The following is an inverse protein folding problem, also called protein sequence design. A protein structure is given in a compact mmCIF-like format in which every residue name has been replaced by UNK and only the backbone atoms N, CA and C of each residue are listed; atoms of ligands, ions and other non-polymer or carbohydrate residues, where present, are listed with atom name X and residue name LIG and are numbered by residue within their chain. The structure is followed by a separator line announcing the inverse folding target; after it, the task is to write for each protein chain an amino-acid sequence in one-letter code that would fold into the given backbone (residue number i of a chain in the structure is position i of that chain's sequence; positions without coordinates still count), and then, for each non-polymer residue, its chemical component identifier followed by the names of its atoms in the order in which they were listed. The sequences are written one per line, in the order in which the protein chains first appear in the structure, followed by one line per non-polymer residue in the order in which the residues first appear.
data_IF_881500158653
#
_entry.id   IF_881500158653
#
_cell.length_a   1.000
_cell.length_b   1.000
_cell.length_c   1.000
_cell.angle_alpha   90.00
_cell.angle_beta   90.00
_cell.angle_gamma   90.00
#
_symmetry.space_group_name_H-M   'P 1'
#
loop_
_entity.id
_entity.type
_entity.pdbx_description
1 polymer ?
#
# COMPACT_ATOMS: atom_id res chain seq x y z
N UNK A 1 -1.30 16.60 12.22
CA UNK A 1 -0.22 16.98 10.83
C UNK A 1 0.88 17.75 11.30
N UNK A 2 0.97 18.63 12.50
CA UNK A 2 1.80 19.74 13.11
C UNK A 2 2.92 18.60 13.04
N UNK A 3 2.70 17.66 14.36
CA UNK A 3 4.45 16.90 14.71
C UNK A 3 5.03 16.26 13.79
N UNK A 4 4.67 15.58 12.89
CA UNK A 4 5.19 14.96 11.83
C UNK A 4 6.16 15.84 10.81
N UNK A 5 5.36 17.53 9.99
CA UNK A 5 6.27 18.43 9.48
C UNK A 5 7.18 18.47 10.77
N UNK A 6 7.21 19.02 11.94
CA UNK A 6 8.20 19.67 12.84
C UNK A 6 9.64 18.44 13.05
N UNK A 7 8.97 17.16 13.10
CA UNK A 7 10.31 16.55 12.79
C UNK A 7 10.62 16.13 11.31
N UNK A 8 10.02 16.40 10.58
CA UNK A 8 10.66 16.28 9.62
C UNK A 8 11.96 17.40 9.30
N UNK A 9 11.41 18.56 9.68
CA UNK A 9 12.28 19.86 9.82
C UNK A 9 13.48 19.43 10.31
N UNK A 10 13.10 19.24 11.84
CA UNK A 10 14.34 18.72 12.29
C UNK A 10 15.57 17.47 11.94
N UNK A 11 14.60 16.52 11.18
CA UNK A 11 15.12 15.58 10.43
C UNK A 11 16.54 15.91 9.54
N UNK A 12 15.77 17.11 8.58
CA UNK A 12 16.31 17.83 7.78
C UNK A 12 17.45 18.51 7.79
N UNK A 13 17.17 19.37 9.22
CA UNK A 13 18.47 20.13 9.83
C UNK A 13 19.54 19.34 10.18
N UNK A 14 19.44 18.39 10.58
CA UNK A 14 20.19 17.95 11.07
C UNK A 14 21.07 16.25 10.23
N UNK A 15 20.54 16.78 9.35
CA UNK A 15 20.60 15.81 7.80
C UNK A 15 22.23 16.89 6.98
N UNK A 16 23.54 16.28 6.95
CA UNK A 16 24.65 16.93 6.32
C UNK A 16 24.02 16.92 4.41
N UNK A 17 23.59 17.73 3.87
CA UNK A 17 23.41 17.40 2.05
C UNK A 17 24.21 16.77 1.13
N UNK A 18 24.14 15.77 0.73
CA UNK A 18 25.44 15.08 0.09
C UNK A 18 26.26 16.00 -1.13
N UNK A 19 27.60 16.12 -0.23
CA UNK A 19 28.35 16.59 -1.29
C UNK A 19 28.50 16.03 -2.81
N UNK A 20 28.37 16.23 -3.90
CA UNK A 20 28.51 15.84 -4.88
C UNK A 20 29.79 14.99 -5.32
N UNK A 21 31.13 15.24 -4.38
CA UNK A 21 32.08 14.00 -4.26
C UNK A 21 31.85 12.72 -4.13
N UNK A 22 31.08 12.52 -3.60
CA UNK A 22 30.74 10.89 -2.48
C UNK A 22 29.76 10.41 -3.62
N UNK A 23 30.07 9.36 -4.40
CA UNK A 23 29.21 9.41 -5.76
C UNK A 23 28.44 8.25 -4.66
N UNK A 24 29.03 7.10 -3.94
CA UNK A 24 28.31 6.18 -2.49
C UNK A 24 26.43 6.66 -2.38
N UNK A 25 26.89 8.14 -1.40
CA UNK A 25 25.86 8.90 -0.97
C UNK A 25 24.20 9.53 -1.83
N UNK A 26 25.09 10.03 -3.29
CA UNK A 26 24.40 10.33 -4.41
C UNK A 26 23.33 8.74 -5.20
N UNK A 27 24.46 7.98 -5.11
CA UNK A 27 23.47 6.89 -5.42
C UNK A 27 22.47 5.94 -4.39
N UNK A 28 22.63 6.08 -3.36
CA UNK A 28 21.88 5.92 -2.22
C UNK A 28 20.84 6.43 -2.22
N UNK A 29 21.08 7.80 -2.22
CA UNK A 29 20.12 8.96 -1.84
C UNK A 29 19.18 8.90 -3.28
N UNK A 30 19.95 8.73 -4.44
CA UNK A 30 18.86 8.56 -5.81
C UNK A 30 17.99 7.03 -5.52
N UNK A 31 18.76 6.10 -5.19
CA UNK A 31 17.78 4.88 -4.89
C UNK A 31 16.58 4.59 -3.70
N UNK A 32 16.87 5.53 -3.09
CA UNK A 32 15.42 5.38 -2.11
C UNK A 32 14.41 6.26 -2.35
N UNK A 33 14.94 7.55 -2.94
CA UNK A 33 14.12 8.32 -4.03
C UNK A 33 13.22 7.49 -4.73
N UNK A 34 13.81 6.91 -5.81
CA UNK A 34 13.22 5.89 -6.63
C UNK A 34 12.29 4.90 -6.04
N UNK A 35 12.83 4.57 -4.92
CA UNK A 35 11.65 3.57 -3.96
C UNK A 35 10.38 4.39 -3.67
N UNK A 36 10.95 5.34 -3.30
CA UNK A 36 9.63 6.14 -2.32
C UNK A 36 8.61 6.19 -3.11
N UNK A 37 9.26 6.99 -4.60
CA UNK A 37 8.40 7.56 -5.75
C UNK A 37 7.49 6.82 -6.51
N UNK A 38 7.94 5.09 -6.61
CA UNK A 38 7.49 4.00 -6.97
C UNK A 38 6.48 3.43 -5.64
N UNK A 39 6.65 3.91 -4.53
CA UNK A 39 5.63 3.63 -3.32
C UNK A 39 4.22 4.42 -3.66
N UNK A 40 4.85 5.77 -4.01
CA UNK A 40 3.48 6.30 -4.22
C UNK A 40 2.66 6.43 -5.35
N UNK A 41 3.24 6.05 -6.58
CA UNK A 41 2.76 5.66 -7.58
C UNK A 41 1.84 4.12 -7.23
N UNK A 42 2.66 3.36 -6.70
CA UNK A 42 1.43 2.07 -6.24
C UNK A 42 0.33 2.30 -5.48
N UNK A 43 0.49 3.27 -4.87
CA UNK A 43 -1.02 3.57 -3.75
C UNK A 43 -1.70 4.70 -4.50
N UNK A 44 -1.55 5.49 -5.37
CA UNK A 44 -1.97 6.07 -6.12
C UNK A 44 -3.01 5.20 -7.12
N UNK A 45 -2.09 4.00 -7.91
CA UNK A 45 -2.94 3.32 -8.73
C UNK A 45 -4.08 2.39 -8.17
N UNK A 46 -3.74 2.08 -6.83
CA UNK A 46 -4.33 0.67 -5.84
C UNK A 46 -5.93 2.21 -5.93
N UNK A 47 -5.63 2.96 -5.10
CA UNK A 47 -6.76 3.88 -4.13
C UNK A 47 -7.88 4.35 -5.90
N UNK A 48 -7.10 4.79 -6.88
CA UNK A 48 -7.77 5.37 -7.86
C UNK A 48 -8.73 4.37 -8.44
N UNK A 49 -8.38 3.26 -8.45
CA UNK A 49 -8.85 2.10 -9.60
C UNK A 49 -9.58 1.69 -8.52
N UNK A 50 -9.80 1.52 -6.88
CA UNK A 50 -11.09 1.25 -5.89
C UNK A 50 -12.47 1.85 -6.31
N UNK A 51 -11.67 3.21 -6.49
CA UNK A 51 -13.05 4.41 -6.57
C UNK A 51 -13.65 4.46 -7.44
N UNK A 52 -12.72 4.18 -8.76
CA UNK A 52 -13.45 4.31 -10.43
C UNK A 52 -14.34 2.42 -10.19
N UNK A 53 -13.97 2.04 -9.82
CA UNK A 53 -14.78 0.32 -9.85
C UNK A 53 -15.95 0.47 -9.15
N UNK A 54 -15.90 1.33 -7.97
CA UNK A 54 -16.85 1.74 -6.79
C UNK A 54 -18.05 1.85 -7.61
N UNK A 55 -17.77 3.29 -8.07
CA UNK A 55 -18.38 4.09 -9.20
C UNK A 55 -19.18 3.31 -10.18
N UNK A 56 -18.59 2.58 -10.87
CA UNK A 56 -18.97 1.94 -11.83
C UNK A 56 -20.32 0.79 -11.16
N UNK A 57 -20.11 0.11 -9.90
CA UNK A 57 -20.63 -0.89 -9.67
C UNK A 57 -22.16 -0.33 -9.37
N UNK A 58 -21.96 0.73 -8.67
CA UNK A 58 -23.16 2.15 -8.36
C UNK A 58 -23.97 2.46 -9.26
N UNK A 59 -23.45 2.77 -9.87
CA UNK A 59 -24.36 3.16 -11.36
C UNK A 59 -25.24 2.19 -12.26
N UNK A 60 -24.27 0.81 -12.67
CA UNK A 60 -25.30 -0.38 -12.72
C UNK A 60 -26.15 -1.09 -11.55
N UNK A 61 -26.11 -0.23 -10.43
CA UNK A 61 -26.99 -0.59 -9.21
C UNK A 61 -28.30 -0.60 -9.29
N UNK A 62 -29.19 0.29 -10.22
CA UNK A 62 -30.55 0.80 -10.52
C UNK A 62 -30.62 -1.40 -11.15
N UNK A 63 -30.07 -1.53 -12.10
CA UNK A 63 -30.36 -2.35 -12.99
C UNK A 63 -30.54 -3.76 -12.55
N UNK A 64 -29.71 -3.83 -11.39
CA UNK A 64 -29.84 -4.98 -10.66
C UNK A 64 -30.92 -4.98 -9.33
N UNK A 65 -31.40 -3.90 -9.12
CA UNK A 65 -31.79 -4.00 -7.86
C UNK A 65 -33.40 -4.70 -8.22
N UNK A 66 -33.98 -4.42 -9.62
CA UNK A 66 -35.35 -5.14 -9.40
C UNK A 66 -35.59 -6.50 -9.95
N UNK A 67 -34.08 -6.88 -10.11
CA UNK A 67 -34.02 -8.44 -9.83
C UNK A 67 -34.49 -9.38 -8.63
N UNK A 68 -34.42 -8.41 -7.64
CA UNK A 68 -34.79 -8.89 -6.11
C UNK A 68 -36.05 -9.27 -6.03
N UNK A 69 -36.96 -8.59 -7.16
CA UNK A 69 -38.58 -9.05 -6.77
C UNK A 69 -38.74 -10.38 -7.77
N UNK A 70 -38.40 -11.02 -8.73
CA UNK A 70 -38.66 -11.47 -9.57
C UNK A 70 -38.10 -12.72 -9.38
N UNK A 71 -39.15 -13.80 -8.65
CA UNK A 71 -39.12 -15.40 -8.61
C UNK A 71 -37.46 -15.73 -9.86
N UNK A 72 -36.62 -16.72 -9.36
CA UNK A 72 -35.52 -17.38 -9.91
C UNK A 72 -34.82 -16.25 -10.35
N UNK A 73 -34.75 -14.96 -10.81
CA UNK A 73 -33.64 -13.89 -11.33
C UNK A 73 -32.86 -13.17 -9.59
N UNK A 74 -33.29 -13.48 -8.33
CA UNK A 74 -32.59 -13.08 -7.19
C UNK A 74 -31.30 -12.69 -7.11
N UNK A 75 -30.40 -14.30 -7.84
CA UNK A 75 -29.24 -14.29 -8.20
C UNK A 75 -28.38 -13.45 -8.61
N UNK A 76 -28.89 -12.74 -9.25
CA UNK A 76 -28.40 -11.86 -9.72
C UNK A 76 -28.06 -10.07 -9.24
N UNK A 77 -29.49 -10.06 -8.32
CA UNK A 77 -29.37 -9.07 -7.17
C UNK A 77 -27.56 -9.63 -6.19
N UNK A 78 -28.43 -10.91 -5.79
CA UNK A 78 -27.21 -11.38 -4.94
C UNK A 78 -26.12 -11.16 -5.08
N UNK A 79 -25.42 -11.61 -6.62
CA UNK A 79 -24.07 -11.56 -7.15
C UNK A 79 -23.65 -9.80 -7.39
N UNK A 80 -24.52 -8.85 -7.78
CA UNK A 80 -23.75 -7.34 -7.67
C UNK A 80 -23.90 -6.96 -6.61
N UNK A 81 -24.49 -7.14 -5.43
CA UNK A 81 -24.70 -6.71 -4.11
C UNK A 81 -23.33 -7.37 -3.07
N UNK A 82 -22.76 -8.57 -3.25
CA UNK A 82 -21.76 -8.95 -2.92
C UNK A 82 -20.98 -8.03 -3.73
N UNK A 83 -20.69 -8.55 -4.99
CA UNK A 83 -19.53 -7.19 -5.97
C UNK A 83 -19.15 -6.45 -5.38
N UNK A 84 -20.71 -4.94 -4.91
CA UNK A 84 -20.41 -3.75 -4.47
C UNK A 84 -20.06 -4.13 -3.12
N UNK A 85 -20.22 -4.59 -2.11
CA UNK A 85 -19.55 -4.82 -0.77
C UNK A 85 -18.57 -5.11 -0.97
N UNK A 86 -17.72 -5.67 -1.37
CA UNK A 86 -16.14 -6.42 -1.67
C UNK A 86 -15.46 -5.17 -2.56
N UNK A 87 -16.06 -4.13 -3.49
CA UNK A 87 -14.90 -3.15 -3.81
C UNK A 87 -15.36 -1.88 -2.63
N UNK A 88 -16.09 -1.56 -2.27
CA UNK A 88 -16.47 -1.07 -1.04
C UNK A 88 -15.11 -1.39 -0.29
N UNK A 89 -14.44 -1.88 0.29
CA UNK A 89 -14.08 -2.73 1.11
C UNK A 89 -12.20 -2.77 0.58
N UNK A 90 -12.61 -2.36 -0.74
CA UNK A 90 -11.16 -2.46 -1.52
C UNK A 90 -10.42 -1.10 -1.15
N UNK A 91 -11.37 0.03 -1.37
CA UNK A 91 -11.03 1.02 -0.61
C UNK A 91 -10.36 1.51 1.01
N UNK A 92 -11.41 1.03 1.76
CA UNK A 92 -11.15 0.55 3.28
C UNK A 92 -9.98 0.03 4.02
N UNK A 93 -9.53 -1.22 2.53
CA UNK A 93 -8.18 -1.91 2.88
C UNK A 93 -7.01 -1.71 2.69
N UNK A 94 -7.50 -0.35 1.70
CA UNK A 94 -6.42 0.10 0.86
C UNK A 94 -5.42 1.09 1.56
N UNK A 95 -6.74 2.12 2.44
CA UNK A 95 -6.79 2.79 3.32
C UNK A 95 -6.34 2.76 5.06
N UNK A 96 -6.85 1.31 5.00
CA UNK A 96 -5.90 0.76 6.49
C UNK A 96 -4.59 0.22 6.25
N UNK A 97 -4.42 -0.47 5.04
CA UNK A 97 -2.75 -0.77 4.72
C UNK A 97 -1.75 0.22 4.63
N UNK A 98 -2.10 1.53 4.03
CA UNK A 98 -1.15 2.52 3.67
C UNK A 98 -1.31 2.69 5.15
N UNK A 99 -2.10 3.12 6.35
CA UNK A 99 -2.13 3.87 7.49
C UNK A 99 -1.15 2.80 8.46
N UNK A 100 -1.04 1.42 8.42
CA UNK A 100 -0.29 0.36 8.88
C UNK A 100 1.10 0.59 8.52
N UNK A 101 1.48 0.43 7.36
CA UNK A 101 2.49 0.33 6.59
C UNK A 101 3.34 1.76 7.03
N UNK A 102 2.58 3.17 7.10
CA UNK A 102 2.95 4.42 7.52
C UNK A 102 3.80 4.12 9.27
N UNK A 103 2.79 3.96 10.00
CA UNK A 103 3.35 3.46 11.26
C UNK A 103 4.30 2.70 11.35
N UNK A 104 4.43 2.02 10.62
CA UNK A 104 5.38 0.60 10.26
C UNK A 104 7.14 1.43 10.13
N UNK A 105 6.58 2.38 9.41
CA UNK A 105 7.79 3.50 8.63
C UNK A 105 8.61 4.06 10.20
N UNK A 106 7.46 4.79 10.51
CA UNK A 106 7.71 5.90 12.27
C UNK A 106 8.41 4.49 12.81
N UNK A 107 7.92 3.43 13.17
CA UNK A 107 8.67 2.66 14.21
C UNK A 107 9.76 2.35 13.98
N UNK A 108 10.26 2.18 12.52
CA UNK A 108 11.28 1.98 12.25
C UNK A 108 12.73 2.89 12.09
N UNK A 109 11.95 4.31 12.02
CA UNK A 109 12.95 5.18 11.97
C UNK A 109 13.03 5.38 13.88
N UNK A 110 11.61 5.58 14.54
CA UNK A 110 12.14 5.76 15.84
C UNK A 110 12.99 4.55 16.45
N UNK A 111 13.47 3.13 15.83
CA UNK A 111 13.79 2.16 16.17
C UNK A 111 15.56 2.41 16.15
N UNK A 112 16.11 3.45 15.38
CA UNK A 112 17.33 4.35 15.26
C UNK A 112 17.56 5.41 15.46
N UNK A 113 17.17 6.18 16.86
CA UNK A 113 17.62 7.66 17.15
C UNK A 113 18.86 7.81 16.77
N UNK A 114 18.83 9.13 16.53
CA UNK A 114 19.88 10.01 16.07
C UNK A 114 20.66 9.96 17.38
N UNK A 115 22.17 9.82 16.88
CA UNK A 115 22.95 10.75 15.74
C UNK A 115 22.73 9.60 14.52
N UNK A 116 22.92 10.08 13.25
CA UNK A 116 23.16 9.57 12.46
C UNK A 116 24.24 9.07 11.46
N UNK A 117 25.25 8.38 11.84
CA UNK A 117 27.07 8.14 11.48
C UNK A 117 26.62 7.57 10.49
N UNK A 118 27.46 7.74 9.19
CA UNK A 118 27.63 7.62 7.78
C UNK A 118 27.94 5.66 7.84
N UNK A 119 28.43 4.91 8.88
CA UNK A 119 28.37 3.16 9.11
C UNK A 119 26.77 3.53 9.15
N UNK A 120 26.33 3.58 9.99
CA UNK A 120 24.73 3.14 10.83
C UNK A 120 23.95 3.73 9.54
N UNK A 121 23.96 4.57 8.51
CA UNK A 121 23.25 4.82 7.37
C UNK A 121 23.35 3.91 6.64
N UNK A 122 25.11 3.69 6.05
CA UNK A 122 24.94 3.16 5.23
C UNK A 122 24.22 0.88 5.94
N UNK A 123 24.25 0.76 6.84
CA UNK A 123 23.65 -0.48 7.16
C UNK A 123 22.27 0.11 7.29
N UNK A 124 21.57 0.53 7.36
CA UNK A 124 19.82 1.21 7.57
C UNK A 124 19.74 1.22 6.33
N UNK A 125 19.96 1.77 5.13
CA UNK A 125 19.77 1.88 3.89
C UNK A 125 19.36 0.28 3.15
N UNK A 126 19.96 -0.64 3.25
CA UNK A 126 19.36 -1.80 2.61
C UNK A 126 17.82 -2.22 3.03
N UNK A 127 17.91 -2.66 4.98
CA UNK A 127 16.37 -2.70 5.40
C UNK A 127 15.46 -1.54 4.60
N UNK A 128 15.41 -0.36 4.80
CA UNK A 128 14.87 0.83 4.21
C UNK A 128 14.52 0.83 3.02
N UNK A 129 15.21 0.03 1.97
CA UNK A 129 15.21 0.20 0.35
C UNK A 129 14.28 -0.93 0.43
N UNK A 130 14.41 -2.45 1.39
CA UNK A 130 13.33 -3.62 1.18
C UNK A 130 12.07 -3.54 2.23
N UNK A 131 12.07 -2.25 3.13
CA UNK A 131 10.69 -1.91 3.75
C UNK A 131 9.82 -1.28 2.31
N UNK A 132 10.51 -0.44 1.62
CA UNK A 132 9.95 0.31 0.61
C UNK A 132 9.31 -1.11 -0.77
N UNK A 133 10.15 -1.76 -0.77
CA UNK A 133 9.59 -2.73 -1.92
C UNK A 133 8.74 -3.67 -1.10
N UNK A 134 8.59 -3.95 0.09
CA UNK A 134 7.73 -4.65 0.79
C UNK A 134 6.42 -3.82 0.77
N UNK A 135 6.80 -2.80 0.86
CA UNK A 135 5.34 -1.77 0.66
C UNK A 135 5.18 -1.80 -0.84
N UNK A 136 5.30 -1.58 -1.78
CA UNK A 136 5.37 -1.36 -3.15
C UNK A 136 4.40 -2.91 -3.78
N UNK A 137 4.93 -3.87 -3.07
CA UNK A 137 4.40 -5.08 -3.28
C UNK A 137 3.18 -5.59 -2.65
N UNK A 138 3.18 -5.07 -1.38
CA UNK A 138 1.70 -5.29 -0.57
C UNK A 138 0.60 -4.59 -1.00
N UNK A 139 0.75 -3.39 -1.51
CA UNK A 139 0.13 -2.53 -2.30
C UNK A 139 -0.53 -3.15 -3.02
N UNK A 140 0.10 -3.88 -4.16
CA UNK A 140 -0.59 -4.09 -5.17
C UNK A 140 -1.10 -5.93 -5.40
N UNK A 141 -1.11 -6.25 -3.90
CA UNK A 141 -2.07 -7.27 -3.42
C UNK A 141 -3.06 -7.27 -2.53
N UNK A 142 -3.52 -6.13 -1.83
CA UNK A 142 -4.63 -5.32 -1.58
C UNK A 142 -5.95 -6.06 -2.10
N UNK A 143 -6.14 -6.02 -3.47
CA UNK A 143 -7.45 -7.08 -4.21
C UNK A 143 -7.40 -8.10 -3.40
N UNK A 144 -6.15 -9.15 -3.55
CA UNK A 144 -6.13 -10.37 -3.16
C UNK A 144 -6.53 -10.57 -1.88
N UNK A 145 -5.98 -9.65 -0.96
CA UNK A 145 -6.24 -9.63 0.16
C UNK A 145 -7.57 -9.46 0.76
N UNK A 146 -8.72 -8.34 0.03
CA UNK A 146 -10.09 -8.44 0.44
C UNK A 146 -10.94 -9.88 -0.65
N UNK A 147 -10.25 -10.50 -1.58
CA UNK A 147 -10.81 -11.36 -1.64
C UNK A 147 -10.86 -12.48 -1.10
N UNK A 148 -9.66 -12.94 -0.37
CA UNK A 148 -8.92 -13.65 0.96
C UNK A 148 -9.89 -13.15 2.12
N UNK A 149 -10.64 -11.95 2.40
CA UNK A 149 -11.34 -11.96 3.73
C UNK A 149 -12.89 -12.34 3.48
N UNK A 150 -13.75 -11.98 2.27
CA UNK A 150 -14.75 -12.71 1.00
C UNK A 150 -14.67 -13.76 1.20
N UNK A 151 -13.81 -14.53 0.64
CA UNK A 151 -14.10 -15.95 0.80
C UNK A 151 -13.64 -17.19 1.82
N UNK A 152 -13.09 -16.43 2.99
CA UNK A 152 -12.55 -17.39 3.90
C UNK A 152 -10.78 -18.27 3.53
N UNK A 153 -10.64 -17.62 2.40
CA UNK A 153 -9.17 -18.38 2.17
C UNK A 153 -7.70 -17.44 2.56
N UNK A 154 -7.54 -18.31 4.11
CA UNK A 154 -6.25 -17.87 4.30
C UNK A 154 -4.64 -18.55 3.65
N UNK A 155 -4.02 -17.68 3.33
CA UNK A 155 -2.86 -18.33 2.73
C UNK A 155 -3.14 -18.78 1.21
N UNK A 156 -2.79 -17.69 0.44
CA UNK A 156 -2.07 -18.57 -1.35
C UNK A 156 -0.76 -18.72 -1.07
N UNK A 157 -0.41 -19.90 -1.88
CA UNK A 157 0.75 -20.19 -1.53
C UNK A 157 1.55 -19.18 -2.29
N UNK A 158 2.86 -18.73 -1.40
CA UNK A 158 3.76 -17.61 -2.21
C UNK A 158 4.79 -18.57 -3.44
N UNK A 159 4.80 -20.14 -3.46
CA UNK A 159 5.24 -20.91 -4.21
C UNK A 159 4.29 -21.73 -5.20
N UNK A 160 4.42 -21.57 -6.09
CA UNK A 160 3.83 -22.11 -7.13
C UNK A 160 3.76 -23.38 -7.03
N UNK A 161 2.24 -24.46 -6.93
CA UNK A 161 2.16 -25.98 -6.85
C UNK A 161 2.73 -26.30 -8.54
N UNK A 162 3.58 -26.24 -8.50
CA UNK A 162 4.26 -26.70 -10.07
C UNK A 162 5.03 -27.95 -9.47
N UNK A 163 5.42 -28.76 -8.24
CA UNK A 163 5.70 -29.94 -8.13
C UNK A 163 5.07 -30.42 -6.90
N UNK A 164 3.77 -31.29 -8.11
CA UNK A 164 3.07 -32.25 -7.50
C UNK A 164 3.67 -33.72 -8.30
#
# INVERSE_FOLDING_TARGET
MGEVQVRLVELYSTMEPPTLLDIVYVVRYFLTIVAIVLAQVAVLAVISYSYVAMAIIVLVGPVFIPFFIVPKLEWLFWGWFRAFIQYAFYQVVAQAFVFVFGQLLIHFLDSHPPPFDSLKVAWLFVPLVFLLLSFVYGVLKIPSLVNGIFTGRSGDSALPRVLG
#
